data_IF_476649708936
#
_entry.id   IF_476649708936
#
_cell.length_a   1.000
_cell.length_b   1.000
_cell.length_c   1.000
_cell.angle_alpha   90.00
_cell.angle_beta   90.00
_cell.angle_gamma   90.00
#
_symmetry.space_group_name_H-M   'P 1'
#
loop_
_entity.id
_entity.type
_entity.pdbx_description
1 polymer ?
#
# COMPACT_ATOMS: atom_id res chain seq x y z
N UNK A 1 6.12 15.97 -10.73
CA UNK A 1 6.07 17.05 -9.54
C UNK A 1 7.62 17.38 -9.11
N UNK A 2 8.74 16.51 -9.03
CA UNK A 2 10.15 17.12 -9.47
C UNK A 2 10.58 17.14 -7.41
N UNK A 3 9.69 16.44 -6.88
CA UNK A 3 10.20 15.98 -5.15
C UNK A 3 9.92 15.16 -4.97
N UNK A 4 10.14 14.52 -3.69
CA UNK A 4 9.80 12.87 -3.12
C UNK A 4 8.68 13.65 -3.14
N UNK A 5 7.66 11.97 -3.51
CA UNK A 5 5.99 11.99 -3.26
C UNK A 5 5.87 10.39 -3.61
N UNK A 6 4.74 10.10 -2.55
CA UNK A 6 4.02 8.64 -2.95
C UNK A 6 2.85 8.91 -3.33
N UNK A 7 1.89 7.83 -4.01
CA UNK A 7 0.95 7.91 -3.75
C UNK A 7 0.16 6.71 -4.51
N UNK A 8 -1.09 6.54 -4.77
CA UNK A 8 -1.64 5.28 -5.27
C UNK A 8 -2.42 6.07 -6.04
N UNK A 9 -2.90 4.78 -6.78
CA UNK A 9 -4.20 4.99 -8.37
C UNK A 9 -5.28 4.21 -7.59
N UNK A 10 -6.31 4.19 -7.87
CA UNK A 10 -8.10 3.50 -8.06
C UNK A 10 -8.43 3.92 -9.17
N UNK A 11 -9.04 2.45 -9.12
CA UNK A 11 -10.37 2.72 -10.84
C UNK A 11 -10.95 1.64 -10.06
N UNK A 12 -12.33 1.72 -10.38
CA UNK A 12 -13.58 0.75 -9.50
C UNK A 12 -13.75 0.20 -11.00
N UNK A 13 -14.81 -0.59 -10.95
CA UNK A 13 -15.33 -2.00 -11.95
C UNK A 13 -15.53 -0.93 -12.84
N UNK A 14 -16.28 -1.64 -13.98
CA UNK A 14 -16.75 -0.49 -15.33
C UNK A 14 -16.24 0.57 -15.17
N UNK A 15 -15.07 1.41 -14.97
CA UNK A 15 -14.22 2.10 -15.26
C UNK A 15 -15.21 3.54 -14.61
N UNK A 16 -16.00 3.40 -13.58
CA UNK A 16 -16.93 4.24 -13.42
C UNK A 16 -16.48 5.91 -12.43
N UNK A 17 -15.43 5.11 -12.05
CA UNK A 17 -14.82 6.04 -10.81
C UNK A 17 -13.33 5.65 -11.24
N UNK A 18 -12.25 7.41 -11.36
CA UNK A 18 -10.69 7.13 -11.36
C UNK A 18 -10.53 8.01 -10.28
N UNK A 19 -9.46 7.44 -9.52
CA UNK A 19 -8.70 8.01 -7.95
C UNK A 19 -7.44 7.86 -7.85
N UNK A 20 -6.68 8.94 -7.62
CA UNK A 20 -5.47 9.33 -7.40
C UNK A 20 -5.20 10.12 -5.76
N UNK A 21 -4.65 9.05 -4.81
CA UNK A 21 -4.24 9.88 -3.31
C UNK A 21 -2.78 9.88 -3.22
N UNK A 22 -2.25 10.95 -3.15
CA UNK A 22 -0.99 10.76 -2.88
C UNK A 22 -0.37 12.57 -1.76
N UNK A 23 0.77 11.61 -1.58
CA UNK A 23 1.49 12.94 -0.75
C UNK A 23 3.12 13.35 -0.80
N UNK A 24 3.03 14.06 -0.09
CA UNK A 24 5.02 14.67 0.22
C UNK A 24 5.07 14.50 1.66
N UNK A 25 6.36 15.07 2.29
CA UNK A 25 6.27 14.75 3.42
C UNK A 25 5.16 15.70 4.30
N UNK A 26 4.69 16.99 3.38
CA UNK A 26 4.11 17.82 4.55
C UNK A 26 2.62 18.20 3.99
N UNK A 27 2.17 17.50 2.20
CA UNK A 27 1.04 17.70 1.99
C UNK A 27 0.28 16.84 1.54
N UNK A 28 -0.15 16.29 2.01
CA UNK A 28 -1.59 14.64 1.28
C UNK A 28 -2.76 15.51 0.29
N UNK A 29 -3.25 15.01 -0.64
CA UNK A 29 -4.47 15.44 -1.74
C UNK A 29 -4.19 14.03 -2.10
N UNK A 30 -6.14 14.43 -2.60
CA UNK A 30 -7.05 13.27 -3.15
C UNK A 30 -7.73 14.23 -4.53
N UNK A 31 -7.27 13.54 -6.03
CA UNK A 31 -8.15 13.70 -6.53
C UNK A 31 -9.57 12.40 -6.73
N UNK A 32 -10.75 12.85 -7.65
CA UNK A 32 -11.52 12.12 -7.98
C UNK A 32 -11.97 12.72 -9.02
N UNK A 33 -12.41 11.42 -9.68
CA UNK A 33 -13.30 12.15 -11.22
C UNK A 33 -14.21 10.84 -11.49
N UNK A 34 -15.65 11.31 -11.67
CA UNK A 34 -16.46 10.47 -11.80
C UNK A 34 -17.79 11.03 -12.54
N UNK A 35 -18.96 10.77 -13.26
CA UNK A 35 -20.25 11.35 -13.18
C UNK A 35 -21.52 11.28 -12.14
N UNK A 36 -21.78 12.25 -12.05
CA UNK A 36 -22.91 11.88 -10.72
C UNK A 36 -23.85 11.04 -11.05
N UNK A 37 -24.16 10.55 -12.14
CA UNK A 37 -25.09 9.36 -12.41
C UNK A 37 -24.30 8.03 -13.19
N UNK A 38 -23.29 8.05 -12.81
CA UNK A 38 -22.72 6.47 -12.08
C UNK A 38 -22.17 5.70 -13.93
N UNK A 39 -21.98 6.42 -15.06
CA UNK A 39 -22.15 6.24 -16.39
C UNK A 39 -20.49 6.00 -16.24
N UNK A 40 -19.78 5.17 -17.19
CA UNK A 40 -18.43 4.84 -17.03
C UNK A 40 -17.56 5.70 -17.58
N UNK A 41 -16.68 6.55 -17.24
CA UNK A 41 -15.61 7.52 -17.68
C UNK A 41 -15.27 7.45 -19.38
N UNK A 42 -15.15 6.32 -19.85
CA UNK A 42 -14.46 6.06 -21.20
C UNK A 42 -13.56 5.25 -21.11
N UNK A 43 -13.23 4.33 -22.50
CA UNK A 43 -12.31 3.44 -22.56
C UNK A 43 -10.92 3.89 -21.50
N UNK A 44 -9.98 3.38 -21.18
CA UNK A 44 -8.79 3.35 -20.11
C UNK A 44 -8.92 4.62 -19.25
N UNK A 45 -9.75 5.23 -19.33
CA UNK A 45 -9.77 6.38 -18.07
C UNK A 45 -10.33 5.64 -17.13
N UNK A 46 -8.61 5.57 -16.90
CA UNK A 46 -8.06 4.99 -14.76
C UNK A 46 -7.45 6.35 -14.07
N UNK A 47 -7.42 6.02 -13.02
CA UNK A 47 -6.44 6.65 -12.22
C UNK A 47 -5.47 7.28 -12.36
N UNK A 48 -4.22 6.12 -13.12
CA UNK A 48 -3.01 7.18 -14.11
C UNK A 48 -3.78 7.97 -14.68
N UNK A 49 -4.47 7.75 -15.72
CA UNK A 49 -5.27 8.77 -16.67
C UNK A 49 -5.87 9.76 -16.47
N UNK A 50 -7.03 10.24 -15.80
CA UNK A 50 -7.53 10.68 -15.34
C UNK A 50 -7.44 11.76 -14.18
N UNK A 51 -7.69 11.08 -13.42
CA UNK A 51 -6.86 11.74 -11.86
C UNK A 51 -5.91 12.30 -11.75
N UNK A 52 -4.69 11.09 -11.89
CA UNK A 52 -3.34 11.79 -11.34
C UNK A 52 -2.80 13.01 -12.22
N UNK A 53 -3.23 13.27 -13.56
CA UNK A 53 -2.89 15.01 -13.99
C UNK A 53 -3.56 15.49 -13.26
N UNK A 54 -4.97 15.59 -12.39
CA UNK A 54 -5.21 16.85 -11.85
C UNK A 54 -4.49 16.65 -10.64
N UNK A 55 -4.52 15.82 -9.94
CA UNK A 55 -3.61 15.79 -8.48
C UNK A 55 -2.02 16.55 -8.71
N UNK A 56 -1.42 15.86 -9.84
CA UNK A 56 -0.20 16.57 -10.24
C UNK A 56 -0.36 18.46 -10.43
N UNK A 57 -1.25 18.72 -11.18
CA UNK A 57 -1.44 20.52 -11.37
C UNK A 57 -1.31 21.04 -10.19
N UNK A 58 -2.49 19.92 -9.15
CA UNK A 58 -2.43 20.86 -7.62
C UNK A 58 -1.29 20.69 -6.95
N UNK A 59 -0.57 19.75 -6.99
CA UNK A 59 0.29 20.09 -5.74
C UNK A 59 1.82 20.59 -6.76
N UNK A 60 1.90 20.80 -8.24
CA UNK A 60 2.85 22.00 -8.69
C UNK A 60 2.66 23.19 -7.68
N UNK A 61 1.02 24.17 -7.66
CA UNK A 61 0.81 24.82 -6.88
C UNK A 61 0.86 25.13 -5.88
N UNK A 62 0.21 23.86 -4.58
CA UNK A 62 0.23 24.00 -3.51
C UNK A 62 1.41 23.37 -2.85
N UNK A 63 2.38 22.66 -3.64
CA UNK A 63 3.94 22.47 -2.76
C UNK A 63 4.69 23.78 -3.49
N UNK A 64 4.33 25.05 -4.24
CA UNK A 64 5.91 25.61 -4.94
C UNK A 64 6.31 26.60 -3.77
N UNK A 65 6.08 26.46 -2.17
CA UNK A 65 6.36 27.52 -1.83
C UNK A 65 6.82 26.43 -0.77
N UNK A 66 6.59 25.34 -0.80
CA UNK A 66 7.57 24.39 0.59
C UNK A 66 8.79 23.76 0.34
N UNK A 67 9.52 23.56 1.50
CA UNK A 67 10.79 22.94 1.27
C UNK A 67 10.65 21.90 0.55
N UNK A 68 11.78 21.30 -0.45
CA UNK A 68 11.67 19.80 -0.93
C UNK A 68 12.47 18.76 0.36
N UNK A 69 11.22 18.15 1.01
CA UNK A 69 12.50 17.25 2.16
C UNK A 69 11.86 15.74 1.33
N UNK A 70 12.94 14.54 1.99
CA UNK A 70 12.71 13.60 1.89
C UNK A 70 11.78 12.74 3.18
N UNK A 71 11.20 11.98 2.57
CA UNK A 71 10.77 10.96 3.62
C UNK A 71 11.95 10.45 4.42
N UNK A 72 11.90 10.69 6.13
CA UNK A 72 12.65 10.00 6.94
C UNK A 72 12.14 8.37 7.42
N UNK A 73 13.14 8.05 7.14
CA UNK A 73 13.40 6.29 7.51
C UNK A 73 13.00 6.58 9.16
N UNK A 74 12.05 5.91 9.70
CA UNK A 74 11.07 6.37 11.30
C UNK A 74 12.71 4.97 11.68
N UNK A 75 13.06 5.02 13.00
CA UNK A 75 13.72 4.08 13.78
C UNK A 75 13.00 2.59 13.47
N UNK A 76 14.19 1.65 14.25
CA UNK A 76 13.43 0.11 13.73
C UNK A 76 12.60 0.26 12.58
N UNK A 77 13.23 0.62 11.52
CA UNK A 77 13.76 -0.07 10.26
C UNK A 77 14.66 -0.57 9.89
N UNK A 78 15.43 -1.70 9.07
CA UNK A 78 16.27 -2.57 8.38
C UNK A 78 16.17 -2.60 6.92
N UNK A 79 17.56 -2.53 6.30
CA UNK A 79 17.63 -2.50 5.35
C UNK A 79 18.29 -3.80 4.99
N UNK A 80 17.42 -4.59 4.04
CA UNK A 80 18.07 -6.27 4.41
C UNK A 80 18.84 -6.65 2.18
N UNK A 81 19.68 -7.46 2.63
CA UNK A 81 20.06 -7.70 0.97
C UNK A 81 19.17 -9.37 0.99
N UNK A 82 18.18 -9.10 -0.07
CA UNK A 82 17.17 -10.37 -0.32
C UNK A 82 17.93 -10.89 -1.99
N UNK A 83 17.40 -12.39 -1.65
CA UNK A 83 17.09 -13.08 -3.17
C UNK A 83 15.82 -13.02 -3.66
N UNK A 84 16.08 -11.77 -4.95
CA UNK A 84 14.35 -11.13 -5.69
C UNK A 84 13.73 -12.32 -5.66
N UNK A 85 13.94 -13.26 -5.85
CA UNK A 85 13.02 -14.78 -6.28
C UNK A 85 12.54 -15.62 -5.39
N UNK A 86 13.10 -15.47 -4.14
CA UNK A 86 13.00 -16.20 -3.10
C UNK A 86 12.27 -15.65 -2.01
N UNK A 87 12.68 -14.04 -1.77
CA UNK A 87 12.58 -12.83 -0.80
C UNK A 87 13.28 -13.61 0.48
N UNK A 88 14.34 -14.56 0.24
CA UNK A 88 15.34 -14.96 1.72
C UNK A 88 16.61 -14.22 1.60
N UNK A 89 17.24 -13.84 2.60
CA UNK A 89 18.59 -13.17 2.51
C UNK A 89 19.64 -14.33 1.22
N UNK A 90 19.86 -12.65 1.25
CA UNK A 90 21.07 -12.75 -0.32
C UNK A 90 21.71 -13.89 0.32
N UNK A 91 22.59 -15.27 -0.98
CA UNK A 91 24.03 -15.91 -0.61
C UNK A 91 25.05 -14.93 -1.56
N UNK A 92 25.99 -15.71 -1.19
CA UNK A 92 27.11 -15.53 -2.37
C UNK A 92 26.53 -16.45 -3.70
N UNK A 93 25.57 -17.25 -3.62
CA UNK A 93 24.88 -17.26 -4.89
C UNK A 93 23.71 -16.86 -5.77
N UNK A 94 23.56 -16.37 -5.02
CA UNK A 94 22.24 -15.14 -5.38
C UNK A 94 22.63 -14.21 -6.77
N UNK A 95 21.76 -14.83 -7.92
CA UNK A 95 22.48 -13.95 -9.47
C UNK A 95 21.70 -12.49 -8.95
N UNK A 96 20.29 -12.24 -8.61
CA UNK A 96 19.88 -11.08 -8.26
C UNK A 96 19.43 -10.83 -7.06
N UNK A 97 20.27 -9.71 -6.29
CA UNK A 97 20.17 -9.56 -4.97
C UNK A 97 19.85 -7.90 -5.28
N UNK A 98 18.52 -7.89 -4.58
CA UNK A 98 17.42 -6.46 -3.77
C UNK A 98 18.01 -6.09 -2.50
N UNK A 99 17.70 -4.52 -2.57
CA UNK A 99 17.84 -4.21 -0.63
C UNK A 99 16.13 -4.31 -0.86
N UNK A 100 15.59 -4.49 0.63
CA UNK A 100 14.31 -4.77 0.33
C UNK A 100 14.09 -4.23 2.14
N UNK A 101 12.86 -3.22 2.64
CA UNK A 101 13.11 -2.75 4.07
C UNK A 101 11.98 -3.61 4.85
N UNK A 102 12.42 -3.72 6.12
CA UNK A 102 11.80 -4.55 6.45
C UNK A 102 11.81 -3.53 8.33
N UNK A 103 10.50 -4.08 9.07
CA UNK A 103 10.78 -3.88 10.89
C UNK A 103 11.93 -4.66 11.06
N UNK A 104 12.22 -3.86 12.11
CA UNK A 104 13.76 -4.81 12.94
C UNK A 104 12.65 -6.01 13.30
N UNK A 105 13.75 -6.91 13.16
CA UNK A 105 13.08 -8.42 13.61
C UNK A 105 12.49 -9.38 13.07
N UNK A 106 11.92 -8.83 11.59
CA UNK A 106 10.89 -9.06 10.80
C UNK A 106 11.89 -9.36 9.43
N UNK A 107 12.87 -9.03 9.38
CA UNK A 107 13.87 -9.44 8.67
C UNK A 107 13.97 -10.83 8.26
N UNK A 108 13.71 -11.89 6.90
CA UNK A 108 14.21 -12.70 6.95
C UNK A 108 15.36 -13.37 7.56
N UNK A 109 15.60 -14.58 7.92
CA UNK A 109 16.62 -15.05 8.98
C UNK A 109 17.13 -16.41 8.36
N UNK A 110 16.62 -17.08 7.55
CA UNK A 110 17.13 -18.82 7.29
C UNK A 110 16.50 -18.63 6.03
N UNK A 111 16.60 -19.71 5.20
CA UNK A 111 15.84 -20.15 3.86
C UNK A 111 14.47 -20.35 4.52
N UNK A 112 13.44 -19.92 4.29
CA UNK A 112 12.06 -20.69 4.58
C UNK A 112 12.41 -22.25 4.08
N UNK A 113 12.20 -23.27 4.99
CA UNK A 113 11.91 -24.84 4.10
C UNK A 113 10.54 -24.42 3.37
N UNK A 114 11.12 -24.44 2.04
CA UNK A 114 9.89 -24.54 1.30
C UNK A 114 9.80 -26.05 0.80
N UNK A 115 9.01 -26.64 1.66
CA UNK A 115 8.02 -27.36 2.04
C UNK A 115 7.10 -27.51 0.95
N UNK A 116 6.32 -25.92 0.71
CA UNK A 116 5.36 -25.96 -0.61
C UNK A 116 5.69 -25.61 -1.60
N UNK A 117 5.54 -26.65 -2.84
CA UNK A 117 5.56 -26.54 -3.91
C UNK A 117 6.03 -25.22 -4.46
N UNK A 118 6.75 -25.36 -5.04
CA UNK A 118 7.66 -23.76 -6.09
C UNK A 118 6.44 -23.74 -7.52
N UNK A 119 5.59 -23.86 -7.41
CA UNK A 119 4.71 -23.74 -8.12
C UNK A 119 3.76 -22.78 -7.56
N UNK A 120 3.46 -22.04 -6.71
CA UNK A 120 2.88 -21.22 -6.19
C UNK A 120 3.21 -20.01 -5.70
N UNK A 121 2.43 -18.83 -6.90
CA UNK A 121 2.89 -17.54 -6.80
C UNK A 121 2.97 -16.61 -5.42
N UNK A 122 4.24 -16.00 -5.35
CA UNK A 122 4.44 -14.95 -4.23
C UNK A 122 2.51 -14.36 -3.81
N UNK A 123 1.95 -13.76 -5.08
CA UNK A 123 1.07 -13.65 -4.47
C UNK A 123 -0.24 -14.26 -3.36
N UNK A 124 -0.09 -15.67 -3.97
CA UNK A 124 -1.01 -16.94 -3.28
C UNK A 124 -0.33 -16.70 -1.69
N UNK A 125 1.03 -16.71 -1.72
CA UNK A 125 1.57 -16.61 -0.28
C UNK A 125 1.02 -15.60 0.97
N UNK A 126 1.05 -14.69 0.15
CA UNK A 126 0.78 -13.36 0.86
C UNK A 126 -0.70 -13.37 1.24
N UNK A 127 -1.72 -13.80 0.35
CA UNK A 127 -3.13 -13.65 1.17
C UNK A 127 -3.23 -14.75 2.67
N UNK A 128 -2.61 -15.98 2.42
CA UNK A 128 -1.80 -17.06 3.25
C UNK A 128 -1.99 -16.58 4.65
N UNK A 129 -0.79 -15.91 4.40
CA UNK A 129 -0.04 -14.85 6.06
C UNK A 129 -0.90 -14.50 6.81
N UNK A 130 -2.50 -13.71 5.89
CA UNK A 130 -3.15 -12.51 6.38
C UNK A 130 -3.92 -13.77 7.05
N UNK A 131 -4.52 -14.78 6.33
CA UNK A 131 -5.86 -15.80 6.97
C UNK A 131 -5.34 -16.21 8.20
N UNK A 132 -3.68 -16.78 8.43
CA UNK A 132 -2.98 -16.87 9.81
C UNK A 132 -3.00 -16.40 10.74
N UNK A 133 -2.74 -15.11 10.22
CA UNK A 133 -2.71 -13.75 11.58
C UNK A 133 -4.12 -13.51 12.04
N UNK A 134 -5.36 -13.54 11.18
CA UNK A 134 -6.37 -13.25 11.63
C UNK A 134 -7.06 -14.59 12.60
N UNK A 135 -6.68 -15.80 13.04
CA UNK A 135 -6.50 -16.90 13.67
C UNK A 135 -6.17 -16.69 15.20
N UNK A 136 -5.22 -15.26 15.73
CA UNK A 136 -4.38 -15.36 16.88
C UNK A 136 -5.49 -14.27 17.86
N UNK A 137 -6.34 -13.36 17.03
CA UNK A 137 -7.41 -12.55 18.18
C UNK A 137 -7.90 -13.27 18.90
N UNK A 138 -7.40 -13.17 20.30
CA UNK A 138 -8.14 -13.83 21.44
C UNK A 138 -9.54 -12.48 21.87
N UNK A 139 -10.62 -13.19 21.91
CA UNK A 139 -12.10 -12.89 21.30
C UNK A 139 -12.44 -12.22 22.68
N UNK A 140 -11.98 -10.62 22.34
CA UNK A 140 -12.31 -9.71 23.24
C UNK A 140 -14.19 -10.21 23.94
N UNK A 141 -14.36 -10.00 24.70
CA UNK A 141 -15.92 -10.32 26.02
C UNK A 141 -16.49 -9.11 24.69
N UNK A 142 -17.86 -10.30 24.30
CA UNK A 142 -18.93 -9.33 23.96
C UNK A 142 -19.46 -7.97 24.86
N UNK A 143 -19.20 -7.02 24.30
CA UNK A 143 -20.22 -5.70 25.16
C UNK A 143 -21.79 -6.37 25.96
N UNK A 144 -22.16 -5.92 26.69
CA UNK A 144 -23.14 -6.22 27.00
C UNK A 144 -24.17 -5.44 26.83
N UNK A 145 -25.03 -5.60 26.22
CA UNK A 145 -26.04 -4.66 25.85
C UNK A 145 -27.14 -3.78 26.92
N UNK A 146 -26.57 -2.51 26.50
CA UNK A 146 -27.11 -1.14 27.53
C UNK A 146 -29.12 -1.12 27.12
N UNK A 147 -29.52 -1.12 28.09
CA UNK A 147 -30.87 -1.20 27.44
C UNK A 147 -31.38 0.67 27.74
N UNK A 148 -32.42 0.74 26.20
CA UNK A 148 -32.90 1.65 25.53
C UNK A 148 -33.80 2.26 26.96
N UNK A 149 -33.75 3.36 27.42
CA UNK A 149 -34.19 4.00 28.34
C UNK A 149 -35.27 5.00 27.51
N UNK A 150 -36.55 4.63 27.51
CA UNK A 150 -37.73 5.67 26.74
C UNK A 150 -37.70 7.48 27.16
N UNK A 151 -37.78 8.05 26.34
CA UNK A 151 -37.36 9.19 26.69
C UNK A 151 -39.21 9.41 26.33
N UNK A 152 -40.00 10.25 27.11
CA UNK A 152 -41.08 11.19 26.75
C UNK A 152 -41.13 12.44 26.58
#
# INVERSE_FOLDING_TARGET
LGRPAAGKTGTTNNLNDAWFIGFTPDIIAGAWIGYDDERPLGHMETGARAALPIWLKFMQKAAADTPVKNFQTPEGVVFAKIDKLTGMPATNATERVLFEVFKEGTAPTAPANLTGDDNVPVSERFFEMDKNSASSEERLPALEQFPEEEID
#
